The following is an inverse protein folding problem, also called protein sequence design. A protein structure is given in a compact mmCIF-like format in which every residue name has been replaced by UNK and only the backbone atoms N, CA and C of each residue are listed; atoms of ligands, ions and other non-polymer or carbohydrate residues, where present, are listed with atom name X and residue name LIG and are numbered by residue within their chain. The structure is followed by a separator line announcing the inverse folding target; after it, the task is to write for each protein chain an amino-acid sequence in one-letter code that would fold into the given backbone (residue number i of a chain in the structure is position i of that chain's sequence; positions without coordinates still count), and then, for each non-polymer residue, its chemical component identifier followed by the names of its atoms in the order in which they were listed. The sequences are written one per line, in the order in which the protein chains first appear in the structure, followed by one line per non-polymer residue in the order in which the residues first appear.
data_IF_900781109459
#
_entry.id   IF_900781109459
#
_cell.length_a   1.000
_cell.length_b   1.000
_cell.length_c   1.000
_cell.angle_alpha   90.00
_cell.angle_beta   90.00
_cell.angle_gamma   90.00
#
_symmetry.space_group_name_H-M   'P 1'
#
loop_
_entity.id
_entity.type
_entity.pdbx_description
1 polymer ?
#
# COMPACT_ATOMS: atom_id res chain seq x y z
N UNK A 1 7.61 -6.54 46.15
CA UNK A 1 7.69 -5.81 45.67
C UNK A 1 8.59 -5.58 44.60
N UNK A 2 8.10 -5.75 43.42
CA UNK A 2 7.34 -5.38 41.90
C UNK A 2 8.16 -3.86 41.45
N UNK A 3 9.05 -3.76 40.32
CA UNK A 3 8.45 -4.39 38.78
C UNK A 3 9.37 -4.18 38.05
N UNK A 4 9.37 -4.44 36.78
CA UNK A 4 10.32 -4.60 35.65
C UNK A 4 9.76 -3.37 34.71
N UNK A 5 10.46 -2.20 34.87
CA UNK A 5 9.98 -1.51 33.40
C UNK A 5 11.10 -1.32 32.49
N UNK A 6 10.77 -1.90 31.09
CA UNK A 6 11.46 -1.65 30.11
C UNK A 6 11.43 -0.41 29.15
N UNK A 7 12.34 0.64 28.89
CA UNK A 7 12.23 1.63 28.31
C UNK A 7 12.96 1.21 26.84
N UNK A 8 12.07 0.62 25.95
CA UNK A 8 12.44 0.63 24.71
C UNK A 8 13.23 1.86 24.13
N UNK A 9 14.41 1.66 23.60
CA UNK A 9 15.48 2.47 23.00
C UNK A 9 15.40 2.52 21.49
N UNK A 10 14.87 3.16 20.77
CA UNK A 10 14.39 2.86 18.97
C UNK A 10 15.13 4.36 18.54
N UNK A 11 15.94 4.33 18.27
CA UNK A 11 17.31 5.68 17.32
C UNK A 11 16.31 5.97 16.17
N UNK A 12 15.82 7.22 15.81
CA UNK A 12 15.08 7.69 14.46
C UNK A 12 16.70 7.02 13.11
N UNK A 13 16.32 6.32 12.81
CA UNK A 13 17.33 6.65 11.52
C UNK A 13 16.24 6.35 9.78
N UNK A 14 16.27 7.43 9.40
CA UNK A 14 15.62 8.09 8.25
C UNK A 14 16.68 7.23 7.18
N UNK A 15 16.09 6.75 6.08
CA UNK A 15 17.00 6.02 5.10
C UNK A 15 16.00 6.22 4.17
N UNK A 16 15.82 6.84 2.95
CA UNK A 16 15.17 6.95 1.50
C UNK A 16 15.82 5.88 0.75
N UNK A 17 15.25 4.68 -0.08
CA UNK A 17 15.97 4.66 -1.11
C UNK A 17 15.09 4.90 -2.47
N UNK A 18 15.65 5.90 -3.52
CA UNK A 18 15.10 6.15 -4.69
C UNK A 18 15.51 4.57 -5.02
N UNK A 19 13.75 3.85 -5.80
CA UNK A 19 14.16 2.76 -6.69
C UNK A 19 13.83 2.90 -7.85
N UNK A 20 14.56 3.58 -9.19
CA UNK A 20 14.37 3.52 -10.51
C UNK A 20 14.31 2.27 -10.96
N UNK A 21 13.32 1.69 -11.48
CA UNK A 21 13.04 -0.04 -11.73
C UNK A 21 12.04 0.42 -13.25
N UNK A 22 12.56 0.44 -14.86
CA UNK A 22 12.06 -0.40 -15.86
C UNK A 22 11.34 -1.32 -15.47
N UNK A 23 9.94 -1.23 -16.10
CA UNK A 23 9.24 -2.47 -15.97
C UNK A 23 8.34 -3.08 -17.39
N UNK A 24 9.07 -3.06 -18.57
CA UNK A 24 8.00 -3.43 -19.62
C UNK A 24 7.32 -4.90 -19.34
N UNK A 25 6.06 -4.64 -19.57
CA UNK A 25 5.02 -5.37 -20.49
C UNK A 25 3.94 -5.36 -20.42
N UNK A 26 3.24 -4.86 -21.18
CA UNK A 26 1.66 -5.33 -21.77
C UNK A 26 1.23 -6.72 -21.59
N UNK A 27 0.45 -6.57 -20.67
CA UNK A 27 -0.55 -7.71 -21.08
C UNK A 27 -2.28 -7.19 -20.37
N UNK A 28 -2.71 -6.93 -21.43
CA UNK A 28 -4.35 -6.88 -21.07
C UNK A 28 -4.76 -8.49 -20.44
N UNK A 29 -5.35 -9.01 -19.73
CA UNK A 29 -5.37 -10.37 -19.08
C UNK A 29 -6.47 -10.40 -18.21
N UNK A 30 -8.12 -11.00 -18.72
CA UNK A 30 -8.85 -11.21 -17.79
C UNK A 30 -8.64 -11.88 -16.76
N UNK A 31 -9.29 -11.14 -15.70
CA UNK A 31 -7.76 -10.97 -13.98
C UNK A 31 -8.96 -12.24 -13.27
N UNK A 32 -7.58 -13.39 -12.70
CA UNK A 32 -8.49 -14.41 -12.03
C UNK A 32 -8.34 -13.94 -10.41
N UNK A 33 -9.22 -14.17 -9.47
CA UNK A 33 -8.90 -14.08 -7.82
C UNK A 33 -6.98 -14.09 -7.80
N UNK A 34 -6.16 -14.67 -8.30
CA UNK A 34 -4.97 -14.47 -8.04
C UNK A 34 -4.22 -13.29 -8.43
N UNK A 35 -4.71 -13.21 -9.53
CA UNK A 35 -3.77 -11.90 -10.19
C UNK A 35 -4.67 -10.40 -9.60
N UNK A 36 -5.48 -10.32 -9.18
CA UNK A 36 -6.03 -9.03 -8.13
C UNK A 36 -5.02 -9.20 -7.23
N UNK A 37 -5.08 -10.44 -6.09
CA UNK A 37 -4.34 -10.53 -5.07
C UNK A 37 -2.81 -10.13 -5.34
N UNK A 38 -2.10 -10.55 -6.51
CA UNK A 38 -1.16 -10.34 -6.80
C UNK A 38 -0.49 -8.72 -7.34
N UNK A 39 -1.62 -8.08 -8.12
CA UNK A 39 -1.53 -6.61 -8.37
C UNK A 39 -1.74 -5.89 -7.36
N UNK A 40 -2.82 -6.22 -6.40
CA UNK A 40 -2.81 -5.59 -5.04
C UNK A 40 -1.69 -5.60 -4.39
N UNK A 41 -0.83 -6.98 -4.07
CA UNK A 41 0.61 -6.48 -3.24
C UNK A 41 1.07 -5.94 -4.05
N UNK A 42 1.72 -6.52 -5.20
CA UNK A 42 2.54 -5.39 -6.25
C UNK A 42 2.42 -4.01 -5.68
N UNK A 43 1.52 -3.07 -6.48
CA UNK A 43 0.83 -2.10 -5.58
C UNK A 43 1.17 -1.67 -4.45
N UNK A 44 0.73 -2.03 -3.52
CA UNK A 44 1.22 -2.03 -2.07
C UNK A 44 3.00 -2.13 -1.86
N UNK A 45 3.78 -3.11 -2.08
CA UNK A 45 4.75 -2.95 -2.33
C UNK A 45 5.38 -1.50 -2.82
N UNK A 46 5.11 -1.25 -4.31
CA UNK A 46 5.65 0.10 -4.96
C UNK A 46 5.07 1.39 -3.89
N UNK A 47 4.38 1.23 -3.44
CA UNK A 47 3.67 2.33 -2.38
C UNK A 47 4.11 2.86 -1.06
N UNK A 48 4.51 1.84 -0.61
CA UNK A 48 4.69 1.55 0.64
C UNK A 48 6.09 0.34 1.39
N UNK A 49 6.35 -0.25 0.39
CA UNK A 49 7.33 -1.62 0.72
C UNK A 49 6.00 -2.81 1.39
N UNK A 50 4.79 -2.44 1.20
CA UNK A 50 4.04 -3.30 2.04
C UNK A 50 3.41 -3.16 3.65
N UNK A 51 3.89 -2.05 4.16
CA UNK A 51 3.81 -1.78 5.52
C UNK A 51 2.28 -0.85 5.89
N UNK A 52 1.64 -1.57 6.66
CA UNK A 52 0.20 -0.57 7.14
C UNK A 52 0.27 0.02 8.11
N UNK A 53 1.79 0.36 8.46
CA UNK A 53 2.35 1.38 9.00
C UNK A 53 2.92 2.33 8.76
N UNK A 54 3.56 2.29 7.50
CA UNK A 54 3.78 3.30 6.63
C UNK A 54 3.41 4.68 7.02
N UNK A 55 3.94 5.86 7.01
CA UNK A 55 3.01 7.04 7.01
C UNK A 55 4.14 8.24 6.29
N UNK A 56 3.29 8.57 5.48
CA UNK A 56 4.14 9.92 4.35
C UNK A 56 3.26 10.80 4.41
N UNK A 57 3.13 12.26 5.42
CA UNK A 57 2.66 13.18 5.29
C UNK A 57 0.91 12.72 5.78
N UNK A 58 0.30 13.47 5.16
CA UNK A 58 -1.40 12.81 5.30
C UNK A 58 -1.73 11.30 5.00
N UNK A 59 -0.67 10.58 4.55
CA UNK A 59 -1.19 9.47 3.80
C UNK A 59 -0.75 8.46 4.77
N UNK A 60 -1.00 7.18 5.00
CA UNK A 60 -1.06 6.22 6.04
C UNK A 60 -1.48 4.80 5.45
N UNK A 61 -0.44 3.99 5.78
CA UNK A 61 -0.96 2.32 5.59
C UNK A 61 -0.20 1.88 4.42
N UNK A 62 -0.59 0.59 3.99
CA UNK A 62 -0.12 0.04 2.98
C UNK A 62 -0.32 0.42 1.36
N UNK A 63 -1.32 0.84 1.37
CA UNK A 63 -2.00 1.65 -0.21
C UNK A 63 -1.97 3.50 0.46
N UNK A 64 -1.17 3.70 1.06
CA UNK A 64 -1.40 5.22 1.02
C UNK A 64 -2.48 5.99 1.44
N UNK A 65 -3.52 5.44 2.02
CA UNK A 65 -5.13 6.05 2.60
C UNK A 65 -4.71 7.46 2.97
N UNK A 66 -5.56 8.23 2.59
CA UNK A 66 -6.03 9.53 3.84
C UNK A 66 -6.66 9.33 5.16
N UNK A 67 -6.40 9.91 6.39
CA UNK A 67 -6.99 9.63 8.02
C UNK A 67 -8.10 9.54 7.19
N UNK A 68 -8.97 10.22 6.26
CA UNK A 68 -10.45 11.01 5.56
C UNK A 68 -11.15 9.09 5.01
N UNK A 69 -10.31 8.76 4.34
CA UNK A 69 -10.95 7.02 3.65
C UNK A 69 -10.59 6.26 4.84
N UNK A 70 -9.83 6.23 5.84
CA UNK A 70 -9.70 5.81 6.69
C UNK A 70 -10.77 5.36 8.01
N UNK A 71 -11.48 6.47 8.03
CA UNK A 71 -12.54 7.13 8.95
C UNK A 71 -11.66 6.99 10.62
N UNK A 72 -10.17 7.21 10.31
CA UNK A 72 -9.97 7.16 11.68
C UNK A 72 -8.97 5.54 12.25
N UNK A 73 -9.54 4.72 11.65
CA UNK A 73 -9.42 3.41 11.84
C UNK A 73 -8.22 2.65 10.61
N UNK A 74 -7.18 2.42 11.49
CA UNK A 74 -5.83 2.34 10.58
C UNK A 74 -5.65 0.99 10.91
N UNK A 75 -6.54 -0.29 11.53
CA UNK A 75 -6.17 -1.53 11.37
C UNK A 75 -6.49 -1.86 9.77
N UNK A 76 -5.28 -2.98 9.66
CA UNK A 76 -4.91 -3.58 8.56
C UNK A 76 -5.88 -3.96 7.55
N UNK A 77 -7.20 -4.48 8.49
CA UNK A 77 -8.24 -5.23 7.49
C UNK A 77 -9.36 -3.71 7.19
N UNK A 78 -9.20 -2.86 7.95
CA UNK A 78 -10.25 -1.46 7.25
C UNK A 78 -9.29 -0.96 6.05
N UNK A 79 -7.84 -1.22 6.57
CA UNK A 79 -6.90 -0.14 5.21
C UNK A 79 -7.36 -1.61 4.08
N UNK A 80 -7.51 -2.59 4.15
CA UNK A 80 -7.72 -3.98 3.15
C UNK A 80 -9.03 -3.30 2.64
N UNK A 81 -9.80 -3.00 3.07
CA UNK A 81 -11.20 -2.68 2.79
C UNK A 81 -11.65 -1.69 1.64
N UNK A 82 -11.53 -0.36 2.87
CA UNK A 82 -11.07 0.96 2.14
C UNK A 82 -10.35 0.51 1.09
N UNK A 83 -8.96 0.06 0.64
CA UNK A 83 -8.09 0.15 -0.57
C UNK A 83 -8.52 -0.99 -1.72
N UNK A 84 -9.49 -1.91 -1.42
CA UNK A 84 -10.46 -2.28 -2.12
C UNK A 84 -11.67 -1.55 -3.01
N UNK A 85 -12.02 -1.20 -1.87
CA UNK A 85 -13.30 -0.34 -2.26
C UNK A 85 -13.03 0.68 -3.71
N UNK A 86 -11.42 1.26 -3.08
CA UNK A 86 -11.24 2.53 -3.73
C UNK A 86 -10.77 2.27 -4.91
N UNK A 87 -10.05 1.26 -5.00
CA UNK A 87 -9.24 0.30 -6.62
C UNK A 87 -11.05 0.10 -7.08
N UNK A 88 -11.52 -0.53 -6.86
CA UNK A 88 -12.93 -1.01 -7.67
C UNK A 88 -13.69 -0.08 -7.97
N UNK A 89 -13.79 1.13 -6.95
CA UNK A 89 -14.52 2.43 -7.76
C UNK A 89 -13.32 3.35 -8.57
N UNK A 90 -12.63 3.17 -8.89
CA UNK A 90 -11.54 3.76 -10.03
C UNK A 90 -10.91 3.36 -10.65
N UNK A 91 -10.51 2.25 -10.75
CA UNK A 91 -10.14 1.59 -11.99
C UNK A 91 -11.08 0.32 -12.37
N UNK A 92 -11.55 -0.20 -11.35
CA UNK A 92 -12.68 -1.85 -11.40
C UNK A 92 -11.46 -2.87 -10.61
N UNK A 93 -10.41 -2.74 -10.82
CA UNK A 93 -9.84 -4.20 -10.33
C UNK A 93 -8.70 -3.87 -10.23
N UNK A 94 -7.58 -4.29 -9.39
CA UNK A 94 -6.14 -4.24 -8.93
C UNK A 94 -5.27 -4.25 -10.05
N UNK A 95 -5.78 -5.35 -11.01
CA UNK A 95 -5.05 -5.65 -12.27
C UNK A 95 -4.73 -4.21 -13.38
N UNK A 96 -6.17 -3.54 -13.55
CA UNK A 96 -6.48 -2.52 -13.96
C UNK A 96 -5.69 -1.08 -13.48
N UNK A 97 -5.77 -1.14 -11.71
CA UNK A 97 -4.87 0.01 -10.96
C UNK A 97 -3.45 -0.44 -11.43
N UNK A 98 -2.79 -1.92 -11.09
CA UNK A 98 -1.14 -1.81 -11.87
C UNK A 98 -1.00 -1.26 -12.85
N UNK A 99 -1.50 -1.59 -14.21
CA UNK A 99 -1.64 -1.41 -15.44
C UNK A 99 -1.68 0.01 -15.64
N UNK A 100 -2.55 1.02 -14.70
CA UNK A 100 -2.78 2.42 -14.92
C UNK A 100 -1.36 2.86 -13.91
N UNK A 101 -0.59 2.37 -13.35
CA UNK A 101 0.27 2.60 -12.60
C UNK A 101 1.74 1.89 -13.26
N UNK A 102 1.59 1.42 -14.31
CA UNK A 102 2.48 0.89 -15.29
C UNK A 102 3.10 2.26 -16.32
N UNK A 103 1.86 2.31 -16.37
CA UNK A 103 0.98 3.07 -18.23
C UNK A 103 1.88 4.91 -17.39
N UNK A 104 1.38 5.63 -16.13
CA UNK A 104 1.26 6.90 -15.39
C UNK A 104 2.28 6.77 -14.80
N UNK A 105 3.19 5.75 -14.17
CA UNK A 105 3.97 6.03 -12.63
C UNK A 105 3.15 6.66 -11.82
N UNK A 106 2.14 6.97 -11.29
CA UNK A 106 1.20 6.80 -9.97
C UNK A 106 0.12 6.40 -9.74
N UNK A 107 -0.59 6.19 -9.02
CA UNK A 107 -1.53 5.67 -8.25
C UNK A 107 -2.60 6.81 -7.47
#
# INVERSE_FOLDING_TARGET
NTVANTNSNYSSASTTPAATTTATQNTTTSSTSSDEDAAREWIANKESGGSYTAKNGIYYGKYQLTATYLNGDYSAENQEKVANEYVASRYGSWTAAKAHWEANNWY
#
